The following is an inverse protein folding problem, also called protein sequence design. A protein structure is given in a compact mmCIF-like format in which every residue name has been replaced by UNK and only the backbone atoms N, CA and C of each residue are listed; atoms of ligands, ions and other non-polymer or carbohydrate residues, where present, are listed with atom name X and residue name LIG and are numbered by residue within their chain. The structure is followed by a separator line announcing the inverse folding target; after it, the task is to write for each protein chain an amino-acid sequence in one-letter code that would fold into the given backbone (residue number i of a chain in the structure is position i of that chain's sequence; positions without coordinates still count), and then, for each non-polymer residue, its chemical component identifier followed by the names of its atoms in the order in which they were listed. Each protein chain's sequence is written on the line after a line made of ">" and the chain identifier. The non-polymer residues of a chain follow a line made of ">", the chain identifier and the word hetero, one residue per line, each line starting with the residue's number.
data_IF_716577865923
#
_entry.id   IF_716577865923
#
_cell.length_a   1.000
_cell.length_b   1.000
_cell.length_c   1.000
_cell.angle_alpha   90.00
_cell.angle_beta   90.00
_cell.angle_gamma   90.00
#
_symmetry.space_group_name_H-M   'P 1'
#
loop_
_entity.id
_entity.type
_entity.pdbx_description
1 polymer ?
#
# COMPACT_ATOMS: atom_id res chain seq x y z
N UNK A 1 -0.07 -21.23 -2.67
CA UNK A 1 -0.17 -20.90 -1.35
C UNK A 1 0.05 -19.37 -0.81
N UNK A 2 -0.80 -19.07 -0.09
CA UNK A 2 -1.27 -18.28 0.73
C UNK A 2 0.05 -17.10 1.06
N UNK A 3 0.34 -15.68 0.46
CA UNK A 3 1.51 -15.21 0.80
C UNK A 3 1.03 -14.74 2.76
N UNK A 4 2.26 -14.58 3.16
CA UNK A 4 2.40 -13.48 4.42
C UNK A 4 2.48 -12.32 5.08
N UNK A 5 2.00 -11.96 5.89
CA UNK A 5 1.61 -10.48 6.36
C UNK A 5 3.17 -10.00 6.84
N UNK A 6 3.33 -8.99 7.47
CA UNK A 6 4.62 -8.89 8.37
C UNK A 6 4.24 -9.20 9.68
N UNK A 7 3.20 -9.83 10.33
CA UNK A 7 3.62 -10.61 11.27
C UNK A 7 3.72 -12.19 11.06
N UNK A 8 4.13 -12.10 9.94
CA UNK A 8 3.88 -14.40 9.99
C UNK A 8 2.67 -14.95 9.70
N UNK A 9 1.25 -14.39 9.23
CA UNK A 9 0.70 -14.75 9.61
C UNK A 9 -0.04 -14.77 7.91
N UNK A 10 -1.07 -15.27 8.20
CA UNK A 10 -1.63 -14.89 6.14
C UNK A 10 -2.26 -13.60 6.13
N UNK A 11 -1.75 -13.24 4.99
CA UNK A 11 -2.16 -12.02 3.85
C UNK A 11 -3.47 -12.02 4.30
N UNK A 12 -3.66 -10.55 4.92
CA UNK A 12 -5.57 -10.38 4.69
C UNK A 12 -5.40 -9.38 3.14
N UNK A 13 -7.14 -9.64 3.09
CA UNK A 13 -7.48 -8.59 2.20
C UNK A 13 -7.21 -7.12 2.69
N UNK A 14 -6.32 -6.15 1.24
CA UNK A 14 -6.17 -4.95 1.61
C UNK A 14 -7.54 -4.12 1.07
N UNK A 15 -7.89 -4.52 0.05
CA UNK A 15 -9.35 -3.79 -0.44
C UNK A 15 -9.67 -4.06 -1.62
N UNK A 16 -11.06 -4.40 -1.66
CA UNK A 16 -12.03 -4.66 -2.94
C UNK A 16 -12.50 -3.54 -3.99
N UNK A 17 -12.78 -2.31 -3.06
CA UNK A 17 -13.67 -1.49 -4.18
C UNK A 17 -12.87 0.02 -3.28
N UNK A 18 -12.09 0.41 -4.04
CA UNK A 18 -11.72 -0.02 -5.42
C UNK A 18 -10.79 -1.56 -5.37
N UNK A 19 -10.57 -1.80 -6.32
CA UNK A 19 -9.61 -3.62 -6.37
C UNK A 19 -8.29 -2.88 -6.21
N UNK A 20 -7.72 -3.70 -5.36
CA UNK A 20 -6.17 -2.94 -5.41
C UNK A 20 -5.29 -4.55 -5.55
N UNK A 21 -3.87 -4.10 -5.41
CA UNK A 21 -3.21 -5.50 -5.27
C UNK A 21 -1.94 -5.14 -7.43
N UNK A 22 -0.95 -5.68 -7.16
CA UNK A 22 -0.21 -6.02 -7.90
C UNK A 22 -1.01 -6.84 -9.48
N UNK A 23 -1.78 -7.84 -8.50
CA UNK A 23 -2.97 -8.89 -9.57
C UNK A 23 -3.87 -8.69 -9.09
N UNK A 24 -4.57 -7.29 -8.69
CA UNK A 24 -5.99 -6.92 -8.54
C UNK A 24 -6.71 -8.07 -7.72
N UNK A 25 -6.50 -8.69 -7.15
CA UNK A 25 -7.33 -9.15 -6.53
C UNK A 25 -7.60 -8.92 -5.00
N UNK A 26 -7.10 -7.64 -4.88
CA UNK A 26 -7.62 -6.97 -3.25
C UNK A 26 -6.78 -7.11 -2.72
N UNK A 27 -5.15 -8.54 -3.02
CA UNK A 27 -4.31 -8.29 -1.91
C UNK A 27 -3.15 -7.70 -2.14
N UNK A 28 -2.39 -7.49 -1.27
CA UNK A 28 -0.83 -7.02 -1.66
C UNK A 28 -0.26 -7.57 -2.02
N UNK A 29 -0.26 -9.07 -2.54
CA UNK A 29 0.66 -10.01 -3.55
C UNK A 29 1.54 -9.38 -4.23
N UNK A 30 2.57 -10.48 -4.16
CA UNK A 30 3.86 -9.59 -4.78
C UNK A 30 4.51 -10.86 -5.56
N UNK A 31 5.51 -10.92 -6.46
CA UNK A 31 6.08 -11.59 -6.90
C UNK A 31 7.53 -10.99 -7.60
N UNK A 32 8.43 -11.27 -8.41
CA UNK A 32 9.44 -10.76 -8.84
C UNK A 32 8.75 -10.22 -10.56
N UNK A 33 7.66 -10.12 -11.11
CA UNK A 33 7.68 -9.13 -11.45
C UNK A 33 7.16 -7.67 -11.46
N UNK A 34 6.58 -8.21 -9.98
CA UNK A 34 6.56 -6.58 -8.95
C UNK A 34 7.37 -5.94 -9.26
N UNK A 35 7.96 -5.42 -9.81
CA UNK A 35 9.37 -4.37 -9.52
C UNK A 35 9.29 -3.15 -8.68
N UNK A 36 7.85 -2.74 -8.56
CA UNK A 36 7.95 -1.99 -7.47
C UNK A 36 7.20 -1.91 -6.39
N UNK A 37 7.18 -3.36 -5.99
CA UNK A 37 7.09 -4.12 -5.05
C UNK A 37 5.86 -3.37 -3.89
N UNK A 38 4.35 -3.68 -4.43
CA UNK A 38 3.59 -2.92 -3.98
C UNK A 38 2.49 -3.92 -3.00
N UNK A 39 3.56 -3.54 -1.66
CA UNK A 39 3.14 -5.13 -0.64
C UNK A 39 2.64 -4.06 0.54
N UNK A 40 2.15 -2.46 0.78
CA UNK A 40 2.09 -1.76 1.85
C UNK A 40 0.55 -1.67 1.42
N UNK A 41 0.08 -1.85 2.47
CA UNK A 41 -1.56 -1.63 2.65
C UNK A 41 -2.34 -0.58 3.29
N UNK A 42 -2.49 0.44 2.64
CA UNK A 42 -2.34 1.56 3.35
C UNK A 42 -4.13 2.41 3.25
N UNK A 43 -4.32 3.20 3.97
CA UNK A 43 -5.31 3.90 3.94
C UNK A 43 -5.05 5.18 3.83
N UNK A 44 -5.38 5.71 2.45
CA UNK A 44 -4.75 7.25 1.75
C UNK A 44 -5.58 7.83 2.41
N UNK A 45 -4.65 8.92 2.50
CA UNK A 45 -5.18 10.35 3.14
C UNK A 45 -4.90 11.38 1.80
N UNK A 46 -5.89 12.72 2.10
CA UNK A 46 -5.57 13.69 1.28
C UNK A 46 -4.53 14.24 1.04
N UNK A 47 -3.56 14.51 2.18
CA UNK A 47 -2.45 14.67 2.49
C UNK A 47 -1.29 14.45 1.60
N UNK A 48 -1.14 12.56 1.70
CA UNK A 48 -0.14 11.67 1.43
C UNK A 48 -0.50 11.97 -0.47
N UNK A 49 -2.03 11.98 -0.84
CA UNK A 49 -2.50 11.66 -2.32
C UNK A 49 -1.76 13.24 -3.19
N UNK A 50 -1.76 14.15 -2.29
CA UNK A 50 -1.27 15.55 -3.27
C UNK A 50 0.27 15.33 -2.77
N UNK A 51 0.79 14.66 -2.06
CA UNK A 51 1.93 14.46 -2.04
C UNK A 51 2.80 13.70 -3.20
N UNK A 52 2.18 12.40 -3.37
CA UNK A 52 2.68 11.29 -4.26
C UNK A 52 2.53 11.70 -5.57
N UNK A 53 1.23 12.85 -5.64
CA UNK A 53 1.14 13.41 -7.36
C UNK A 53 1.94 13.98 -7.84
N UNK A 54 2.91 15.32 -6.77
CA UNK A 54 3.77 15.83 -6.64
C UNK A 54 5.33 15.42 -7.14
N UNK A 55 5.40 13.74 -6.71
CA UNK A 55 6.15 13.34 -6.99
C UNK A 55 6.52 12.55 -8.06
N UNK A 56 5.28 12.62 -8.98
CA UNK A 56 4.92 12.22 -10.03
C UNK A 56 4.34 10.66 -10.31
N UNK A 57 4.19 10.09 -9.17
CA UNK A 57 3.05 9.10 -9.10
C UNK A 57 1.45 9.71 -8.49
N UNK A 58 0.70 9.94 -9.00
CA UNK A 58 -0.43 10.43 -9.44
C UNK A 58 -1.73 9.43 -9.40
N UNK A 59 -2.16 9.33 -8.04
CA UNK A 59 -3.25 8.12 -7.71
C UNK A 59 -4.12 8.55 -8.09
N UNK A 60 -4.80 9.73 -7.35
CA UNK A 60 -5.91 10.59 -7.70
C UNK A 60 -6.87 10.45 -9.45
N UNK A 61 -6.25 10.50 -10.33
CA UNK A 61 -6.46 10.70 -12.13
C UNK A 61 -6.98 9.57 -12.00
N UNK A 62 -8.23 9.34 -12.78
CA UNK A 62 -9.20 8.20 -12.83
C UNK A 62 -8.07 7.71 -14.66
N UNK A 63 -8.05 6.19 -14.73
CA UNK A 63 -7.67 5.58 -15.93
C UNK A 63 -8.30 4.56 -16.51
N UNK A 64 -8.88 4.88 -17.11
CA UNK A 64 -10.47 3.64 -17.05
C UNK A 64 -9.20 2.90 -17.73
N UNK A 65 -8.36 3.12 -18.95
CA UNK A 65 -7.52 1.57 -19.58
C UNK A 65 -7.20 0.99 -18.37
N UNK A 66 -7.24 1.21 -17.22
CA UNK A 66 -6.41 -0.12 -16.17
C UNK A 66 -7.42 0.01 -15.19
N UNK A 67 -8.60 -0.08 -15.88
CA UNK A 67 -9.90 -0.01 -14.70
C UNK A 67 -9.83 0.33 -13.07
N UNK A 68 -8.64 1.78 -13.70
CA UNK A 68 -8.45 2.64 -12.15
C UNK A 68 -9.25 3.41 -11.93
N UNK A 69 -10.38 3.90 -11.39
CA UNK A 69 -11.07 4.91 -10.58
C UNK A 69 -10.05 6.11 -10.06
N UNK A 70 -9.55 6.04 -9.87
CA UNK A 70 -9.12 6.99 -8.96
C UNK A 70 -8.85 6.69 -7.59
N UNK A 71 -8.01 7.43 -6.78
CA UNK A 71 -8.53 6.98 -5.34
C UNK A 71 -8.98 8.37 -4.58
N UNK A 72 -9.91 8.30 -3.43
CA UNK A 72 -10.07 8.74 -2.46
C UNK A 72 -9.63 8.70 -1.09
N UNK A 73 -9.53 9.98 -0.58
CA UNK A 73 -9.25 9.84 1.02
C UNK A 73 -9.72 8.37 1.58
N UNK A 74 -9.42 7.83 2.62
CA UNK A 74 -10.33 6.51 2.74
C UNK A 74 -9.90 5.09 2.24
N UNK A 75 -9.20 5.22 1.19
CA UNK A 75 -9.90 4.53 0.34
C UNK A 75 -8.28 3.13 0.58
N UNK A 76 -8.81 2.25 0.56
CA UNK A 76 -7.68 1.29 0.77
C UNK A 76 -6.57 0.63 -0.29
N UNK A 77 -5.10 1.14 -0.14
CA UNK A 77 -4.22 0.36 -1.29
C UNK A 77 -3.30 -0.60 -1.44
N UNK A 78 -2.43 -1.12 -2.09
CA UNK A 78 -1.15 -1.78 -2.13
C UNK A 78 -0.67 -0.73 -2.75
N UNK A 79 0.58 -0.34 -1.51
CA UNK A 79 1.12 0.99 -2.40
C UNK A 79 2.66 0.43 -2.29
N UNK A 80 3.46 0.18 -3.44
CA UNK A 80 4.74 0.68 -3.48
C UNK A 80 5.86 1.33 -2.15
N UNK A 81 6.24 -0.11 -1.64
CA UNK A 81 6.78 0.16 -0.66
C UNK A 81 7.88 1.32 -0.53
N UNK A 82 8.77 1.41 -1.52
CA UNK A 82 9.51 2.99 -1.92
C UNK A 82 8.95 3.88 -1.60
N UNK A 83 7.57 3.88 -2.26
CA UNK A 83 6.76 5.30 -2.40
C UNK A 83 6.20 5.62 -0.97
N UNK A 84 5.89 4.61 -0.11
CA UNK A 84 5.45 4.73 1.28
C UNK A 84 6.59 5.21 2.12
N UNK A 85 7.77 4.81 1.94
CA UNK A 85 8.84 5.32 2.43
C UNK A 85 9.67 6.41 2.29
N UNK A 86 9.16 6.86 0.75
CA UNK A 86 9.77 8.68 0.59
C UNK A 86 8.42 9.46 1.38
N UNK A 87 7.03 9.42 1.30
CA UNK A 87 6.37 9.48 2.06
C UNK A 87 6.28 9.74 3.62
N UNK A 88 7.18 8.98 4.52
CA UNK A 88 7.73 8.84 5.74
C UNK A 88 8.38 9.83 6.25
N UNK A 89 9.75 9.14 4.76
CA UNK A 89 10.74 10.48 5.21
C UNK A 89 10.37 12.10 5.17
N UNK A 90 9.07 12.39 4.66
CA UNK A 90 8.50 13.63 4.60
C UNK A 90 7.49 14.14 5.46
N UNK A 91 6.82 12.78 6.53
CA UNK A 91 6.35 13.22 6.95
C UNK A 91 4.64 13.06 6.51
N UNK A 92 4.71 12.21 5.46
CA UNK A 92 3.41 12.47 4.82
C UNK A 92 2.74 11.23 4.49
N UNK A 93 3.23 9.63 5.29
CA UNK A 93 2.92 8.48 4.88
C UNK A 93 1.87 8.35 5.58
N UNK A 94 0.98 8.01 4.58
CA UNK A 94 -0.04 7.07 4.96
C UNK A 94 -0.48 6.13 6.01
N UNK A 95 -1.50 5.65 7.07
CA UNK A 95 -2.08 4.61 7.80
C UNK A 95 -1.64 3.24 7.24
N UNK A 96 -1.14 2.48 8.10
CA UNK A 96 -1.01 0.88 7.74
C UNK A 96 -1.76 -0.26 7.82
N UNK A 97 -2.63 -0.90 7.27
CA UNK A 97 -2.90 -1.95 7.71
C UNK A 97 -1.70 -3.41 7.88
N UNK A 98 -1.44 -3.63 9.05
CA UNK A 98 0.01 -4.65 8.90
C UNK A 98 -0.48 -6.01 8.83
N UNK A 99 -1.97 -6.38 9.31
CA UNK A 99 -2.14 -7.82 8.74
C UNK A 99 -2.55 -7.33 7.57
N UNK A 100 -2.77 -6.85 6.58
CA UNK A 100 -2.63 -7.09 4.69
C UNK A 100 -1.17 -6.59 4.24
N UNK A 101 -0.36 -6.10 4.96
CA UNK A 101 0.75 -5.47 4.17
C UNK A 101 1.84 -6.96 3.99
N UNK A 102 2.10 -6.95 3.16
CA UNK A 102 3.31 -8.48 2.38
C UNK A 102 4.32 -8.83 3.52
N UNK A 103 5.04 -9.35 3.77
CA UNK A 103 6.28 -9.57 4.67
C UNK A 103 7.18 -9.08 3.60
N UNK A 104 7.20 -8.97 2.16
CA UNK A 104 8.10 -8.58 1.12
C UNK A 104 8.80 -7.05 1.25
N UNK A 105 7.49 -6.08 2.07
CA UNK A 105 7.66 -5.22 2.45
C UNK A 105 8.76 -4.72 3.53
N UNK A 106 9.39 -5.78 3.67
CA UNK A 106 10.58 -5.50 5.29
C UNK A 106 11.71 -5.62 4.73
N UNK A 107 11.91 -6.03 3.25
CA UNK A 107 12.78 -5.91 2.29
C UNK A 107 13.74 -4.29 2.11
N UNK A 108 12.15 -3.21 2.32
CA UNK A 108 12.69 -1.94 1.85
C UNK A 108 12.49 -1.15 3.48
N UNK A 109 11.46 -1.40 4.01
CA UNK A 109 11.29 -0.80 5.40
C UNK A 109 11.42 -1.42 5.94
N UNK A 110 11.93 -1.17 7.04
CA UNK A 110 12.16 -2.09 8.95
C UNK A 110 10.59 -1.72 9.87
N UNK A 111 10.19 -2.58 10.13
CA UNK A 111 8.72 -2.86 10.57
C UNK A 111 8.10 -1.95 11.42
N UNK A 112 9.58 -1.36 12.78
CA UNK A 112 9.30 -0.16 13.44
C UNK A 112 8.76 0.64 12.74
N UNK A 113 9.15 1.10 11.88
CA UNK A 113 8.57 2.17 11.20
C UNK A 113 7.09 2.03 10.64
N UNK A 114 6.86 0.84 10.11
CA UNK A 114 5.44 0.44 9.81
C UNK A 114 4.60 0.29 11.21
N UNK A 115 4.57 -0.16 12.10
CA UNK A 115 4.16 -0.05 12.88
C UNK A 115 3.46 1.09 13.84
N UNK A 116 4.56 2.14 13.79
CA UNK A 116 4.16 3.61 14.05
C UNK A 116 2.91 3.94 13.21
N UNK A 117 2.93 4.02 12.05
CA UNK A 117 1.60 4.15 11.91
C UNK A 117 0.43 2.90 11.24
N UNK A 118 0.48 2.06 11.72
CA UNK A 118 -0.80 0.53 12.48
C UNK A 118 -1.80 0.95 12.53
N UNK A 119 -3.07 0.90 12.05
CA UNK A 119 -4.11 0.83 12.30
C UNK A 119 -5.21 -0.31 12.59
N UNK A 120 -4.91 -1.62 12.14
CA UNK A 120 -5.53 -2.53 12.77
C UNK A 120 -5.07 -3.69 13.97
N UNK A 121 -4.23 -2.95 14.65
CA UNK A 121 -4.10 -3.43 15.58
C UNK A 121 -4.10 -2.79 17.13
N UNK A 122 -4.34 -3.46 17.76
CA UNK A 122 -4.81 -2.63 19.07
C UNK A 122 -3.42 -2.84 20.41
#
# INVERSE_FOLDING_TARGET
>A
MKQKNVLGTDLEICNENPMTGFFRDGCCNTNEMDVGSHTVCVIVTKEFLEFSKSKGNDLTTPRPEYDFPGLNPGDGWCLCAARWLEAEDEGCAPRVKLLSTNEKALEIIEIEKLKKYQIDLN
#
